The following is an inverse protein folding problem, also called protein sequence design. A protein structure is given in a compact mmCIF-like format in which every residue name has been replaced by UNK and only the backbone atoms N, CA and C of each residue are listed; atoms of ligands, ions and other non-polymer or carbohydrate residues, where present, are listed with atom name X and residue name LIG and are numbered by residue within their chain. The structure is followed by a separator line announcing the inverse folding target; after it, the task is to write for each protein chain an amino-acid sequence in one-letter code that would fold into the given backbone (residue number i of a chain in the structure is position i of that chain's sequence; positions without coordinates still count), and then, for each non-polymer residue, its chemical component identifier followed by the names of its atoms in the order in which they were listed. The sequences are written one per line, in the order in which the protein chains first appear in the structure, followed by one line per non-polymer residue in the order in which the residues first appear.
data_IF_270137504358
#
_entry.id   IF_270137504358
#
_cell.length_a   1.000
_cell.length_b   1.000
_cell.length_c   1.000
_cell.angle_alpha   90.00
_cell.angle_beta   90.00
_cell.angle_gamma   90.00
#
_symmetry.space_group_name_H-M   'P 1'
#
loop_
_entity.id
_entity.type
_entity.pdbx_description
1 polymer ?
#
# COMPACT_ATOMS: atom_id res chain seq x y z
N UNK A 1 24.41 -51.67 -11.68
CA UNK A 1 23.25 -51.37 -10.68
C UNK A 1 23.44 -49.82 -10.22
N UNK A 2 22.32 -49.02 -11.26
CA UNK A 2 22.01 -47.56 -11.03
C UNK A 2 21.25 -47.25 -10.56
N UNK A 3 21.33 -45.84 -9.08
CA UNK A 3 20.59 -45.33 -8.65
C UNK A 3 20.00 -43.98 -9.44
N UNK A 4 18.72 -44.06 -9.63
CA UNK A 4 18.33 -42.33 -10.21
C UNK A 4 17.83 -42.15 -8.85
N UNK A 5 18.05 -40.40 -9.08
CA UNK A 5 18.02 -39.95 -8.45
C UNK A 5 16.44 -39.31 -8.42
N UNK A 6 15.57 -39.28 -7.15
CA UNK A 6 14.23 -38.68 -7.99
C UNK A 6 14.43 -37.18 -7.85
N UNK A 7 14.42 -35.94 -8.93
CA UNK A 7 14.22 -34.44 -8.41
C UNK A 7 12.57 -34.14 -8.03
N UNK A 8 12.44 -33.60 -7.32
CA UNK A 8 11.21 -33.58 -6.87
C UNK A 8 11.67 -31.95 -7.18
N UNK A 9 10.81 -31.48 -8.50
CA UNK A 9 10.63 -30.14 -8.40
C UNK A 9 9.52 -29.46 -7.89
N UNK A 10 9.72 -28.53 -6.48
CA UNK A 10 8.67 -27.79 -5.93
C UNK A 10 8.03 -26.87 -6.89
N UNK A 11 7.32 -27.27 -8.02
CA UNK A 11 6.37 -26.42 -8.19
C UNK A 11 5.52 -25.61 -8.08
N UNK A 12 5.94 -24.42 -7.11
CA UNK A 12 5.01 -23.50 -6.33
C UNK A 12 3.81 -23.12 -6.84
N UNK A 13 2.46 -23.71 -6.00
CA UNK A 13 1.44 -23.72 -6.20
C UNK A 13 1.36 -22.04 -6.43
N UNK A 14 1.26 -20.88 -7.52
CA UNK A 14 0.73 -19.94 -7.89
C UNK A 14 -0.68 -20.27 -8.28
N UNK A 15 -1.69 -19.97 -7.04
CA UNK A 15 -2.70 -19.84 -7.60
C UNK A 15 -2.99 -18.43 -8.27
N UNK A 16 -3.35 -18.83 -9.90
CA UNK A 16 -3.72 -18.45 -10.54
C UNK A 16 -4.80 -17.10 -10.57
N UNK A 17 -4.43 -15.98 -9.92
CA UNK A 17 -5.46 -14.91 -10.08
C UNK A 17 -6.44 -14.79 -11.07
N UNK A 18 -7.06 -14.89 -11.25
CA UNK A 18 -8.59 -15.40 -12.21
C UNK A 18 -9.31 -14.18 -12.53
N UNK A 19 -8.65 -13.28 -12.09
CA UNK A 19 -9.50 -11.48 -12.49
C UNK A 19 -8.82 -10.99 -13.52
N UNK A 20 -9.59 -10.72 -14.66
CA UNK A 20 -9.48 -10.27 -15.75
C UNK A 20 -9.15 -8.65 -15.63
N UNK A 21 -8.35 -7.80 -16.00
CA UNK A 21 -8.28 -6.73 -15.49
C UNK A 21 -9.01 -5.44 -16.70
N UNK A 22 -9.87 -5.05 -16.13
CA UNK A 22 -11.08 -3.98 -17.03
C UNK A 22 -10.03 -2.65 -17.58
N UNK A 23 -9.99 -2.32 -18.69
CA UNK A 23 -9.00 -1.28 -19.01
C UNK A 23 -10.21 -0.27 -19.50
N UNK A 24 -10.45 1.31 -19.00
CA UNK A 24 -11.24 2.05 -19.11
C UNK A 24 -10.22 3.42 -19.70
N UNK A 25 -10.64 4.28 -21.12
CA UNK A 25 -9.66 4.92 -21.59
C UNK A 25 -10.54 6.20 -21.43
N UNK A 26 -10.40 7.41 -20.84
CA UNK A 26 -11.03 8.79 -20.79
C UNK A 26 -10.01 9.67 -21.62
N UNK A 27 -10.20 9.90 -23.14
CA UNK A 27 -9.45 11.26 -23.83
C UNK A 27 -9.64 12.56 -23.19
N UNK A 28 -10.66 12.57 -22.85
CA UNK A 28 -10.79 14.08 -22.38
C UNK A 28 -10.32 14.37 -20.49
N UNK A 29 -10.18 13.32 -19.96
CA UNK A 29 -9.03 13.26 -18.80
C UNK A 29 -7.60 13.27 -19.09
N UNK A 30 -7.74 12.64 -20.35
CA UNK A 30 -5.91 12.17 -20.44
C UNK A 30 -5.77 10.84 -18.96
N UNK A 31 -6.64 10.17 -19.02
CA UNK A 31 -6.13 8.79 -18.04
C UNK A 31 -7.16 7.47 -18.31
N UNK A 32 -5.61 6.87 -18.11
CA UNK A 32 -6.46 5.56 -18.34
C UNK A 32 -6.38 4.87 -16.68
N UNK A 33 -7.90 3.91 -16.77
CA UNK A 33 -8.30 2.98 -15.16
C UNK A 33 -8.49 2.13 -15.71
N UNK A 34 -7.36 0.90 -14.71
CA UNK A 34 -7.18 -0.04 -14.73
C UNK A 34 -8.19 -0.61 -13.75
N UNK A 35 -8.72 -2.01 -13.72
CA UNK A 35 -10.17 -2.13 -12.08
C UNK A 35 -9.42 -3.51 -12.21
N UNK A 36 -9.51 -4.02 -11.03
CA UNK A 36 -9.16 -5.56 -10.98
C UNK A 36 -10.39 -5.97 -9.68
N UNK A 37 -11.00 -7.35 -10.54
CA UNK A 37 -12.02 -7.62 -9.07
C UNK A 37 -11.50 -9.02 -8.42
N UNK A 38 -11.56 -9.10 -7.49
CA UNK A 38 -11.40 -10.83 -6.93
C UNK A 38 -12.36 -10.67 -6.14
N UNK A 39 -13.63 -11.43 -6.43
CA UNK A 39 -14.83 -11.46 -5.16
C UNK A 39 -15.45 -10.22 -4.76
N UNK A 40 -15.49 -9.98 -3.19
CA UNK A 40 -15.59 -8.96 -3.35
C UNK A 40 -14.37 -8.06 -3.20
N UNK A 41 -13.73 -7.80 -3.90
CA UNK A 41 -12.38 -7.13 -3.36
C UNK A 41 -11.91 -6.50 -5.16
N UNK A 42 -12.05 -4.82 -5.22
CA UNK A 42 -11.97 -3.95 -6.16
C UNK A 42 -10.87 -2.93 -5.50
N UNK A 43 -9.46 -3.58 -6.76
CA UNK A 43 -8.81 -2.47 -6.80
C UNK A 43 -8.52 -1.61 -8.30
N UNK A 44 -8.45 -0.15 -7.78
CA UNK A 44 -8.73 0.51 -9.70
C UNK A 44 -7.13 1.10 -9.47
N UNK A 45 -6.89 1.17 -9.99
CA UNK A 45 -5.38 2.17 -10.99
C UNK A 45 -6.05 3.29 -12.17
N UNK A 46 -5.94 4.50 -11.43
CA UNK A 46 -5.90 5.45 -12.05
C UNK A 46 -4.69 6.06 -13.12
N UNK A 47 -4.06 5.53 -13.81
CA UNK A 47 -3.23 6.38 -14.55
C UNK A 47 -2.67 7.73 -15.45
N UNK A 48 -2.78 8.57 -14.81
CA UNK A 48 -2.32 10.27 -15.49
C UNK A 48 -1.41 9.88 -17.03
N UNK A 49 -2.11 10.23 -18.20
CA UNK A 49 -1.29 10.97 -18.65
C UNK A 49 -1.15 12.43 -19.42
N UNK A 50 -1.48 13.04 -18.47
CA UNK A 50 -1.73 14.58 -18.60
C UNK A 50 0.26 15.32 -17.90
N UNK A 51 1.12 16.49 -18.36
CA UNK A 51 2.05 16.72 -18.62
C UNK A 51 2.45 16.66 -16.85
N UNK A 52 2.17 17.32 -16.14
CA UNK A 52 2.36 17.31 -14.64
C UNK A 52 2.62 16.22 -13.95
N UNK A 53 1.26 15.45 -14.37
CA UNK A 53 1.15 14.08 -13.43
C UNK A 53 1.48 12.99 -14.63
N UNK A 54 2.27 12.96 -15.61
CA UNK A 54 2.34 11.98 -16.07
C UNK A 54 3.32 10.89 -15.56
N UNK A 55 2.40 9.78 -15.68
CA UNK A 55 3.05 8.32 -15.29
C UNK A 55 2.67 8.14 -13.82
N UNK A 56 1.74 9.11 -13.40
CA UNK A 56 1.86 8.71 -11.84
C UNK A 56 0.46 7.85 -11.79
N UNK A 57 0.70 6.88 -10.70
CA UNK A 57 -0.61 5.94 -10.61
C UNK A 57 -1.43 6.81 -9.81
N UNK A 58 -2.54 6.61 -8.97
CA UNK A 58 -3.75 7.26 -8.20
C UNK A 58 -4.14 5.36 -8.25
N UNK A 59 -3.76 4.90 -6.76
CA UNK A 59 -4.56 3.17 -6.23
C UNK A 59 -5.82 3.87 -5.31
N UNK A 60 -6.81 2.87 -5.87
CA UNK A 60 -8.11 3.14 -4.86
C UNK A 60 -8.93 1.54 -4.53
N UNK A 61 -9.27 1.33 -3.44
CA UNK A 61 -9.56 0.26 -3.36
C UNK A 61 -10.64 0.40 -2.19
N UNK A 62 -11.68 -0.42 -3.03
CA UNK A 62 -12.74 -0.93 -1.98
C UNK A 62 -12.54 -2.15 -1.03
N UNK A 63 -11.29 -3.09 -0.89
CA UNK A 63 -10.97 -4.27 -0.65
C UNK A 63 -11.10 -4.49 1.30
N UNK A 64 -11.74 -5.21 1.00
CA UNK A 64 -11.55 -5.78 3.12
C UNK A 64 -10.78 -6.91 3.32
N UNK A 65 -9.63 -6.93 2.13
CA UNK A 65 -8.36 -7.92 2.26
C UNK A 65 -7.36 -7.43 2.81
N UNK A 66 -6.34 -7.89 3.99
CA UNK A 66 -5.51 -6.78 4.51
C UNK A 66 -4.44 -7.27 3.00
N UNK A 67 -3.47 -6.49 3.32
CA UNK A 67 -2.04 -5.72 2.62
C UNK A 67 -1.41 -7.22 1.44
N UNK A 68 -1.27 -8.46 2.53
CA UNK A 68 -1.06 -9.94 1.57
C UNK A 68 -2.07 -10.03 1.11
N UNK A 69 -3.26 -10.50 1.43
CA UNK A 69 -4.53 -10.78 0.28
C UNK A 69 -4.65 -9.81 -1.15
N UNK A 70 -4.34 -8.64 -0.60
CA UNK A 70 -4.25 -7.66 -2.01
C UNK A 70 -2.70 -7.90 -2.56
N UNK A 71 -1.31 -7.66 -2.12
CA UNK A 71 -0.55 -7.92 -2.97
C UNK A 71 -0.58 -8.83 -4.28
N UNK A 72 -1.00 -9.87 -4.14
CA UNK A 72 -1.61 -10.58 -5.68
C UNK A 72 -2.42 -9.81 -6.73
N UNK A 73 -2.85 -9.30 -6.16
CA UNK A 73 -3.67 -8.43 -7.10
C UNK A 73 -2.67 -6.85 -7.82
N UNK A 74 -2.04 -6.28 -6.81
CA UNK A 74 -1.49 -5.34 -7.17
C UNK A 74 -0.17 -6.13 -8.13
N UNK A 75 0.08 -7.04 -8.31
CA UNK A 75 1.24 -7.29 -9.20
C UNK A 75 0.31 -7.29 -10.54
N UNK A 76 -0.75 -8.00 -10.73
CA UNK A 76 -1.24 -8.20 -12.05
C UNK A 76 -1.67 -6.69 -12.38
N UNK A 77 -2.14 -5.95 -12.03
CA UNK A 77 -2.47 -4.21 -12.11
C UNK A 77 -0.74 -3.89 -12.46
N UNK A 78 0.44 -4.47 -11.64
CA UNK A 78 1.60 -3.34 -11.83
C UNK A 78 1.80 -4.07 -13.49
N UNK A 79 1.68 -5.38 -13.74
CA UNK A 79 1.87 -5.92 -15.47
C UNK A 79 1.43 -5.10 -15.61
N UNK A 80 -0.02 -5.34 -16.18
CA UNK A 80 -0.92 -4.60 -16.68
C UNK A 80 -0.77 -2.66 -17.52
N UNK A 81 -0.40 -2.31 -15.98
CA UNK A 81 -0.05 -0.92 -15.99
C UNK A 81 0.87 -0.47 -16.93
N UNK A 82 2.55 -1.67 -17.02
CA UNK A 82 3.60 -1.69 -17.91
C UNK A 82 3.57 -1.83 -19.58
N UNK A 83 2.51 -2.34 -19.95
CA UNK A 83 1.82 -2.36 -21.58
C UNK A 83 1.66 -0.62 -21.46
N UNK A 84 1.06 0.14 -20.68
CA UNK A 84 1.07 1.67 -21.04
C UNK A 84 2.28 2.39 -21.37
N UNK A 85 2.09 3.10 -22.13
CA UNK A 85 3.31 3.85 -22.45
C UNK A 85 3.93 4.72 -21.72
N UNK A 86 2.95 5.74 -21.19
CA UNK A 86 3.37 6.45 -20.03
C UNK A 86 3.90 5.93 -18.48
N UNK A 87 3.83 5.02 -18.45
CA UNK A 87 3.76 4.05 -17.28
C UNK A 87 5.01 3.49 -17.41
N UNK A 88 5.33 2.57 -18.82
CA UNK A 88 6.89 2.49 -18.63
C UNK A 88 7.73 3.29 -18.92
N UNK A 89 7.89 4.32 -19.10
CA UNK A 89 8.63 5.42 -19.54
C UNK A 89 8.80 6.06 -18.47
N UNK A 90 7.83 6.17 -17.75
CA UNK A 90 7.15 7.54 -16.59
C UNK A 90 6.70 7.41 -15.56
N UNK A 91 7.01 5.74 -14.90
CA UNK A 91 6.73 5.01 -13.94
C UNK A 91 7.50 5.73 -12.92
N UNK A 92 7.29 6.96 -11.62
CA UNK A 92 7.68 7.42 -10.63
C UNK A 92 6.96 7.37 -9.24
N UNK A 93 5.64 7.61 -9.45
CA UNK A 93 4.48 8.01 -8.20
C UNK A 93 3.37 7.38 -8.25
N UNK A 94 3.16 6.37 -7.16
CA UNK A 94 1.80 6.09 -6.94
C UNK A 94 1.32 7.02 -5.51
N UNK A 95 0.26 7.21 -5.78
CA UNK A 95 -0.55 7.88 -5.25
C UNK A 95 -1.20 6.61 -4.20
N UNK A 96 -1.05 6.25 -2.89
CA UNK A 96 -1.76 5.12 -2.03
C UNK A 96 -3.26 5.78 -1.35
N UNK A 97 -3.06 7.04 -1.30
CA UNK A 97 -4.69 7.99 -1.16
C UNK A 97 -4.28 7.50 0.65
N UNK A 98 -5.76 8.19 1.15
CA UNK A 98 -6.19 7.79 2.54
C UNK A 98 -6.04 6.22 3.00
N UNK A 99 -5.34 6.18 4.14
CA UNK A 99 -5.11 5.19 4.79
C UNK A 99 -6.29 4.60 5.54
N UNK A 100 -7.29 5.21 6.05
CA UNK A 100 -8.67 5.18 6.73
C UNK A 100 -9.50 5.74 6.31
N UNK A 101 -9.72 6.17 5.04
CA UNK A 101 -11.10 7.06 4.12
C UNK A 101 -12.54 6.57 5.00
N UNK A 102 -13.53 7.25 4.88
CA UNK A 102 -14.68 6.96 5.33
C UNK A 102 -15.11 5.41 4.05
N UNK A 103 -15.75 4.81 5.79
CA UNK A 103 -16.30 3.76 5.22
C UNK A 103 -15.23 2.41 4.58
N UNK A 104 -13.95 3.26 4.63
CA UNK A 104 -12.55 1.87 4.68
C UNK A 104 -13.29 0.58 5.17
N UNK A 105 -12.52 -0.47 4.87
CA UNK A 105 -13.22 -1.80 4.71
C UNK A 105 -11.73 -2.15 5.25
N UNK A 106 -10.51 -2.07 4.94
CA UNK A 106 -9.27 -2.55 5.42
C UNK A 106 -9.05 -1.67 6.03
N UNK A 107 -8.45 -1.73 7.59
CA UNK A 107 -7.96 -0.73 8.48
C UNK A 107 -6.05 -1.35 9.07
N UNK A 108 -5.34 -2.43 8.00
CA UNK A 108 -4.29 -3.16 8.25
C UNK A 108 -3.21 -2.09 8.44
N UNK A 109 -2.81 -0.96 7.77
CA UNK A 109 -1.96 -0.13 7.39
C UNK A 109 -1.92 1.20 8.73
N UNK A 110 -3.53 1.18 8.54
CA UNK A 110 -3.70 2.33 9.75
C UNK A 110 -3.56 1.94 11.06
N UNK A 111 -3.96 0.49 11.63
CA UNK A 111 -3.57 -0.60 12.52
C UNK A 111 -2.57 -0.46 12.69
N UNK A 112 -1.70 -0.72 11.87
CA UNK A 112 0.19 -0.62 12.02
C UNK A 112 1.05 0.19 12.17
N UNK A 113 0.47 1.44 11.62
CA UNK A 113 0.74 2.54 11.98
C UNK A 113 0.53 3.12 13.63
N UNK A 114 -0.51 3.19 13.84
CA UNK A 114 -0.88 3.26 15.55
C UNK A 114 0.15 2.42 16.34
N UNK A 115 -0.09 1.17 16.02
CA UNK A 115 0.72 0.34 16.99
C UNK A 115 2.41 0.74 17.03
N UNK A 116 2.34 0.82 16.02
CA UNK A 116 4.30 1.90 15.67
C UNK A 116 4.13 2.56 16.40
N UNK A 117 3.24 3.74 16.60
CA UNK A 117 3.30 4.98 17.58
C UNK A 117 3.44 4.25 18.95
N UNK A 118 2.29 3.52 19.55
CA UNK A 118 2.49 3.05 20.96
C UNK A 118 3.46 2.78 21.14
N UNK A 119 4.28 1.84 20.34
CA UNK A 119 5.95 1.44 20.70
C UNK A 119 7.05 2.27 20.60
N UNK A 120 6.57 3.43 20.33
CA UNK A 120 7.77 4.05 20.33
C UNK A 120 8.18 4.96 21.11
N UNK A 121 9.32 5.40 21.64
CA UNK A 121 9.68 5.87 22.61
C UNK A 121 9.91 7.74 22.31
N UNK A 122 9.91 8.01 20.97
CA UNK A 122 9.81 9.14 20.46
C UNK A 122 8.30 9.58 20.01
N UNK A 123 7.24 8.89 20.40
CA UNK A 123 5.72 9.01 20.23
C UNK A 123 5.16 9.56 21.37
N UNK A 124 4.71 10.81 21.98
CA UNK A 124 3.72 11.00 23.05
C UNK A 124 2.11 10.65 22.80
N UNK A 125 1.92 9.71 23.34
CA UNK A 125 0.65 9.30 23.33
C UNK A 125 -0.66 10.21 23.69
N UNK A 126 -0.48 10.69 24.98
CA UNK A 126 -1.18 11.91 25.11
C UNK A 126 -1.27 12.80 24.47
N UNK A 127 -0.49 13.53 23.98
CA UNK A 127 -0.55 14.85 22.69
C UNK A 127 -0.48 13.89 21.24
N UNK A 128 -0.25 13.03 20.78
CA UNK A 128 -0.75 12.56 19.72
C UNK A 128 0.15 13.75 19.03
N UNK A 129 1.66 13.37 19.06
CA UNK A 129 2.88 14.34 18.66
C UNK A 129 4.08 13.34 18.68
N UNK A 130 4.85 13.65 17.83
CA UNK A 130 6.31 13.01 18.22
C UNK A 130 7.18 13.76 19.13
N UNK A 131 7.85 13.79 19.91
CA UNK A 131 9.01 14.47 20.14
C UNK A 131 9.88 15.42 19.82
N UNK A 132 9.91 14.84 18.65
CA UNK A 132 10.97 15.35 17.47
C UNK A 132 10.36 15.88 16.01
N UNK A 133 10.53 16.58 15.21
CA UNK A 133 10.24 16.44 13.97
C UNK A 133 8.91 16.81 13.96
N UNK A 134 7.95 16.84 12.84
CA UNK A 134 6.63 16.83 12.26
C UNK A 134 5.97 15.88 12.68
N UNK A 135 4.32 15.77 12.65
CA UNK A 135 3.71 14.35 12.60
C UNK A 135 4.37 13.17 11.40
N UNK A 136 3.81 14.38 9.65
CA UNK A 136 4.01 13.61 8.96
C UNK A 136 5.45 13.20 8.38
N UNK A 137 6.56 13.91 9.01
CA UNK A 137 7.49 13.23 8.97
C UNK A 137 8.06 11.86 9.44
N UNK A 138 7.54 11.93 11.20
CA UNK A 138 7.66 10.57 11.92
C UNK A 138 6.86 9.81 10.96
N UNK A 139 5.36 9.53 10.80
CA UNK A 139 4.89 9.00 10.29
C UNK A 139 5.12 8.09 9.18
N UNK A 140 6.07 9.17 8.25
CA UNK A 140 6.00 8.74 6.93
C UNK A 140 7.78 7.61 7.49
N UNK A 141 8.36 8.34 8.23
CA UNK A 141 10.01 7.06 8.79
C UNK A 141 8.80 5.99 9.18
N UNK A 142 7.97 6.22 10.27
CA UNK A 142 7.36 4.80 11.11
C UNK A 142 6.86 3.72 9.76
N UNK A 143 6.28 4.05 8.70
CA UNK A 143 5.71 3.37 7.71
C UNK A 143 7.42 2.74 6.83
N UNK A 144 8.16 3.63 6.58
CA UNK A 144 9.52 3.02 5.80
C UNK A 144 10.09 2.54 6.35
N UNK A 145 10.59 2.46 7.71
CA UNK A 145 11.67 2.17 8.33
C UNK A 145 11.20 0.81 9.06
N UNK A 146 9.27 0.79 9.71
CA UNK A 146 9.19 -0.26 10.75
C UNK A 146 8.54 -1.40 9.23
N UNK A 147 8.88 -1.54 8.08
CA UNK A 147 8.10 -2.49 7.15
C UNK A 147 6.86 -2.62 7.40
N UNK A 148 5.93 -1.49 7.21
CA UNK A 148 5.13 -1.59 7.69
C UNK A 148 3.95 -1.99 6.77
N UNK A 149 4.17 -1.55 5.23
CA UNK A 149 4.01 -2.41 3.88
C UNK A 149 4.62 -3.17 3.34
N UNK A 150 5.32 -4.49 3.72
CA UNK A 150 6.41 -5.37 3.41
C UNK A 150 5.25 -6.34 1.76
N UNK A 151 4.29 -6.31 2.43
CA UNK A 151 3.29 -7.32 1.23
C UNK A 151 3.63 -6.64 0.10
N UNK A 152 3.02 -5.17 0.11
CA UNK A 152 3.26 -4.41 -1.08
C UNK A 152 4.45 -4.16 -1.52
N UNK A 153 5.56 -3.80 -0.68
CA UNK A 153 6.83 -3.49 -1.30
C UNK A 153 7.30 -4.79 -1.61
N UNK A 154 7.17 -5.84 -1.47
CA UNK A 154 7.39 -7.69 -2.29
C UNK A 154 6.72 -7.59 -3.44
N UNK A 155 5.59 -7.21 -3.70
CA UNK A 155 4.74 -7.04 -4.91
C UNK A 155 5.76 -6.37 -5.92
N UNK A 156 5.97 -4.98 -5.32
CA UNK A 156 6.32 -4.49 -6.54
C UNK A 156 8.12 -4.90 -6.90
N UNK A 157 8.51 -5.43 -5.75
CA UNK A 157 10.34 -6.20 -5.96
C UNK A 157 10.15 -6.97 -7.36
N UNK A 158 9.17 -8.12 -7.01
CA UNK A 158 9.23 -9.49 -7.80
C UNK A 158 8.64 -8.87 -9.35
N UNK A 159 8.30 -7.62 -9.75
CA UNK A 159 8.15 -7.31 -10.66
C UNK A 159 9.15 -5.89 -11.00
N UNK A 160 10.34 -6.13 -10.54
CA UNK A 160 11.33 -5.15 -10.76
C UNK A 160 11.51 -3.61 -10.28
N UNK A 161 10.27 -3.98 -9.70
CA UNK A 161 10.94 -2.20 -8.78
C UNK A 161 10.66 -1.92 -7.06
N UNK A 162 11.22 -1.12 -7.35
CA UNK A 162 11.52 -0.68 -6.10
C UNK A 162 10.22 0.44 -5.37
N UNK A 163 10.01 0.53 -4.46
CA UNK A 163 9.12 1.05 -3.62
C UNK A 163 9.49 1.35 -2.48
N UNK A 164 9.32 2.94 -2.28
CA UNK A 164 9.92 3.58 -0.98
C UNK A 164 8.78 4.79 -0.52
N UNK A 165 8.68 5.32 0.32
CA UNK A 165 7.54 6.03 1.19
C UNK A 165 8.29 7.23 0.52
N UNK A 166 7.59 8.12 -0.26
CA UNK A 166 7.99 9.39 -0.62
C UNK A 166 7.37 10.53 0.44
N UNK A 167 6.31 10.54 0.82
CA UNK A 167 5.72 11.63 1.48
C UNK A 167 4.54 10.99 2.36
N UNK A 168 4.04 11.81 3.17
CA UNK A 168 2.58 11.91 3.72
C UNK A 168 1.83 12.68 3.79
N UNK A 169 0.33 13.02 3.68
CA UNK A 169 -0.11 14.45 3.73
C UNK A 169 -1.25 14.02 4.68
N UNK A 170 -1.67 14.91 5.62
CA UNK A 170 -3.07 15.69 6.34
C UNK A 170 -3.47 14.15 7.12
N UNK A 171 -2.35 14.44 7.90
CA UNK A 171 -1.95 13.45 8.52
C UNK A 171 -3.03 13.61 9.99
N UNK A 172 -3.91 12.63 10.34
CA UNK A 172 -5.51 12.15 11.60
C UNK A 172 -4.54 11.70 12.82
N UNK A 173 -4.56 12.25 13.70
CA UNK A 173 -4.43 11.91 14.99
C UNK A 173 -6.30 11.67 15.73
N UNK A 174 -6.09 10.45 16.56
CA UNK A 174 -7.06 10.86 17.67
C UNK A 174 -7.12 9.69 18.90
N UNK A 175 -8.08 9.83 19.67
CA UNK A 175 -8.20 8.66 20.99
C UNK A 175 -8.26 7.42 20.06
N UNK A 176 -7.89 6.31 20.65
CA UNK A 176 -7.62 4.95 19.93
C UNK A 176 -9.24 4.74 20.66
N UNK A 177 -10.03 5.11 21.25
CA UNK A 177 -11.21 3.98 21.98
C UNK A 177 -12.61 4.89 20.86
N UNK A 178 -11.91 5.99 19.72
CA UNK A 178 -12.63 6.28 18.70
C UNK A 178 -12.96 5.99 17.53
N UNK A 179 -11.85 5.10 17.28
CA UNK A 179 -11.14 4.05 15.67
C UNK A 179 -11.96 3.21 15.86
N UNK A 180 -12.76 2.87 14.22
CA UNK A 180 -13.01 1.61 13.87
C UNK A 180 -12.69 0.30 14.19
N UNK A 181 -11.39 0.36 14.55
CA UNK A 181 -10.46 -1.07 15.32
C UNK A 181 -9.88 -0.48 16.31
N UNK A 182 -10.32 0.23 17.06
CA UNK A 182 -10.38 0.40 18.72
C UNK A 182 -10.28 -1.01 19.18
N UNK A 183 -10.67 -2.19 18.84
CA UNK A 183 -10.95 -3.73 19.58
C UNK A 183 -9.27 -4.47 19.06
N UNK A 184 -8.37 -3.93 17.79
CA UNK A 184 -7.28 -4.37 17.51
C UNK A 184 -6.66 -3.94 18.00
N UNK A 185 -6.10 -2.61 18.44
CA UNK A 185 -5.51 -1.97 19.18
C UNK A 185 -5.57 -2.24 20.60
N UNK A 186 -6.86 -2.41 21.43
CA UNK A 186 -6.76 -2.65 22.81
C UNK A 186 -6.33 -4.26 22.64
N UNK A 187 -6.31 -5.29 22.18
CA UNK A 187 -5.43 -6.64 22.13
C UNK A 187 -4.21 -5.95 22.23
N UNK A 188 -3.49 -4.76 21.58
CA UNK A 188 -2.11 -4.70 22.15
C UNK A 188 -1.98 -4.06 23.26
N UNK A 189 -2.45 -4.28 24.42
CA UNK A 189 -2.72 -3.00 25.24
C UNK A 189 -2.83 -1.77 25.41
N UNK A 190 -3.55 -0.81 23.70
CA UNK A 190 -3.80 0.39 24.22
C UNK A 190 -4.69 0.96 24.82
N UNK A 191 -4.52 1.91 25.52
CA UNK A 191 -5.95 2.28 26.20
C UNK A 191 -6.64 3.44 25.35
N UNK A 192 -7.61 3.63 25.68
CA UNK A 192 -8.90 4.38 24.69
C UNK A 192 -8.54 5.62 24.73
N UNK A 193 -7.69 6.35 25.42
CA UNK A 193 -7.32 7.56 25.39
C UNK A 193 -6.08 8.00 25.29
N UNK A 194 -5.24 6.62 24.89
CA UNK A 194 -4.36 7.12 23.82
C UNK A 194 -4.09 7.68 22.81
N UNK A 195 -3.79 9.01 22.35
CA UNK A 195 -3.84 9.55 20.60
C UNK A 195 -2.62 8.80 20.19
N UNK A 196 -3.26 8.28 18.85
CA UNK A 196 -2.69 7.22 17.84
C UNK A 196 -2.79 8.13 16.59
N UNK A 197 -1.79 8.25 15.39
CA UNK A 197 -1.68 8.04 14.12
C UNK A 197 -2.29 7.31 13.72
N UNK A 198 -3.76 7.36 12.99
CA UNK A 198 -4.25 6.57 12.05
C UNK A 198 -4.72 6.29 11.11
N UNK A 199 -4.27 8.02 10.49
CA UNK A 199 -4.75 7.99 8.78
C UNK A 199 -4.12 8.63 8.30
N UNK A 200 -3.42 8.95 6.70
CA UNK A 200 -2.82 9.76 5.87
C UNK A 200 -2.78 9.67 4.89
N UNK A 201 -2.72 10.64 4.30
CA UNK A 201 -2.88 10.46 2.59
C UNK A 201 -1.34 10.38 2.00
N UNK A 202 -1.12 8.94 1.47
CA UNK A 202 0.11 8.09 1.71
C UNK A 202 0.45 8.19 -0.04
N UNK A 203 2.02 8.42 -0.51
CA UNK A 203 2.41 8.37 -1.21
C UNK A 203 3.61 7.84 -1.50
N UNK A 204 3.85 7.10 -2.43
CA UNK A 204 5.18 6.01 -2.73
C UNK A 204 5.96 6.43 -3.99
N UNK A 205 6.91 6.82 -3.95
CA UNK A 205 8.14 6.90 -5.07
C UNK A 205 8.38 5.31 -5.25
N UNK A 206 8.35 5.20 -6.64
CA UNK A 206 9.01 3.72 -7.44
C UNK A 206 9.83 4.28 -8.59
N UNK A 207 11.35 3.25 -8.05
CA UNK A 207 12.29 3.06 -9.01
C UNK A 207 12.30 1.70 -9.53
N UNK A 208 12.67 1.91 -10.84
CA UNK A 208 12.80 0.84 -11.56
C UNK A 208 14.61 0.06 -11.34
N UNK A 209 14.49 -0.85 -10.48
CA UNK A 209 15.56 -1.82 -10.53
C UNK A 209 16.32 -2.08 -11.57
N UNK A 210 17.74 -1.85 -11.23
CA UNK A 210 18.34 -2.26 -12.59
C UNK A 210 18.62 -3.42 -12.82
N UNK A 211 18.70 -3.68 -14.04
CA UNK A 211 18.99 -5.16 -14.43
C UNK A 211 19.71 -5.46 -14.24
N UNK A 212 20.45 -6.33 -13.52
CA UNK A 212 21.70 -7.08 -13.03
C UNK A 212 22.02 -8.05 -14.13
#
# INVERSE_FOLDING_TARGET
MGRIACVLVWAGLWAALAGEVEVARDARLRETRLTLVDGQCRITWTIHESELNAGGIRHCSDCARDLAGQAPMLRVLLRRAMEERVVREKFRTLSWGRLVPDGARDFTLGVRVALAAMRARDWNSRTGRPLIGSREAWIARAIQQGGLYEEVRTAFAEEGWHLRVSSVEKALVAPAGKLPFFAQLRAAGVKETDRVPFDVQLWFHAERMGRQ
#
